data_IF_136497142601
#
_entry.id   IF_136497142601
#
_cell.length_a   1.000
_cell.length_b   1.000
_cell.length_c   1.000
_cell.angle_alpha   90.00
_cell.angle_beta   90.00
_cell.angle_gamma   90.00
#
_symmetry.space_group_name_H-M   'P 1'
#
loop_
_entity.id
_entity.type
_entity.pdbx_description
1 polymer ?
#
# COMPACT_ATOMS: atom_id res chain seq x y z
N UNK A 1 -37.17 -13.14 -17.91
CA UNK A 1 -36.93 -13.31 -16.63
C UNK A 1 -35.19 -13.24 -17.10
N UNK A 2 -35.31 -11.39 -17.45
CA UNK A 2 -33.76 -10.71 -16.65
C UNK A 2 -32.87 -11.80 -16.23
N UNK A 3 -31.85 -10.91 -16.63
CA UNK A 3 -31.03 -9.35 -16.49
C UNK A 3 -29.95 -9.35 -17.31
N UNK A 4 -30.33 -8.63 -18.30
CA UNK A 4 -29.12 -7.34 -19.11
C UNK A 4 -28.65 -6.20 -18.55
N UNK A 5 -27.65 -6.36 -17.97
CA UNK A 5 -27.38 -5.14 -17.36
C UNK A 5 -26.71 -4.28 -17.88
N UNK A 6 -28.05 -3.48 -18.34
CA UNK A 6 -27.26 -1.62 -18.08
C UNK A 6 -26.67 -1.35 -17.38
N UNK A 7 -25.06 -1.32 -18.12
CA UNK A 7 -24.36 -0.56 -17.89
C UNK A 7 -24.19 0.19 -18.77
N UNK A 8 -24.76 0.50 -19.52
CA UNK A 8 -24.19 1.60 -20.93
C UNK A 8 -23.21 2.69 -20.09
N UNK A 9 -22.41 2.62 -20.48
CA UNK A 9 -21.15 3.39 -20.05
C UNK A 9 -21.49 4.65 -20.90
N UNK A 10 -21.92 6.12 -20.64
CA UNK A 10 -22.29 7.24 -21.45
C UNK A 10 -21.28 7.23 -22.28
N UNK A 11 -19.92 7.39 -22.04
CA UNK A 11 -18.78 7.51 -22.96
C UNK A 11 -18.66 5.90 -23.96
N UNK A 12 -19.28 4.93 -24.08
CA UNK A 12 -18.81 3.74 -24.65
C UNK A 12 -20.02 4.00 -26.42
N UNK A 13 -21.47 4.97 -25.72
CA UNK A 13 -22.35 5.14 -26.11
C UNK A 13 -21.89 6.35 -26.86
N UNK A 14 -21.37 7.34 -26.38
CA UNK A 14 -21.07 8.22 -27.24
C UNK A 14 -19.98 8.06 -28.49
N UNK A 15 -19.13 7.22 -28.10
CA UNK A 15 -18.13 6.83 -29.10
C UNK A 15 -18.58 5.91 -30.08
N UNK A 16 -19.64 5.06 -30.33
CA UNK A 16 -20.23 4.09 -30.85
C UNK A 16 -20.75 4.92 -31.89
N UNK A 17 -21.73 6.28 -31.56
CA UNK A 17 -22.15 6.89 -32.34
C UNK A 17 -21.55 7.77 -33.26
N UNK A 18 -20.13 8.31 -32.91
CA UNK A 18 -19.24 8.58 -33.67
C UNK A 18 -18.97 7.82 -34.55
N UNK A 19 -18.86 6.68 -34.29
CA UNK A 19 -17.85 5.79 -35.33
C UNK A 19 -18.88 5.04 -35.98
N UNK A 20 -20.48 4.75 -36.22
CA UNK A 20 -21.49 4.47 -36.45
C UNK A 20 -22.32 6.07 -37.18
N UNK A 21 -21.97 6.72 -36.99
CA UNK A 21 -22.91 7.76 -37.87
C UNK A 21 -22.01 8.13 -39.19
N UNK A 22 -22.68 8.72 -40.33
CA UNK A 22 -21.89 8.80 -41.50
C UNK A 22 -21.36 10.20 -41.42
N UNK A 23 -20.66 10.77 -42.01
CA UNK A 23 -19.62 11.82 -42.42
C UNK A 23 -21.12 12.97 -42.60
N UNK A 24 -21.89 12.59 -43.69
CA UNK A 24 -22.56 13.66 -44.00
C UNK A 24 -24.07 14.06 -43.12
N UNK A 25 -24.37 12.77 -42.12
CA UNK A 25 -24.94 13.22 -41.12
C UNK A 25 -24.39 13.84 -39.68
N UNK A 26 -23.00 13.86 -39.73
CA UNK A 26 -22.01 14.49 -38.78
C UNK A 26 -22.49 15.87 -39.51
N UNK A 27 -21.89 15.80 -40.22
CA UNK A 27 -21.89 17.51 -40.66
C UNK A 27 -23.05 18.52 -41.15
N UNK A 28 -24.49 17.68 -40.66
CA UNK A 28 -25.73 18.57 -40.85
C UNK A 28 -26.04 18.53 -39.47
N UNK A 29 -25.62 17.58 -38.39
CA UNK A 29 -25.57 18.13 -37.17
C UNK A 29 -24.52 18.90 -36.46
N UNK A 30 -23.43 19.57 -37.19
CA UNK A 30 -22.57 20.27 -37.19
C UNK A 30 -22.71 21.40 -36.39
N UNK A 31 -23.93 22.06 -36.73
CA UNK A 31 -24.44 23.53 -35.77
C UNK A 31 -24.94 23.27 -34.31
N UNK A 32 -25.17 21.87 -34.02
CA UNK A 32 -26.35 21.38 -33.04
C UNK A 32 -25.32 20.76 -32.11
N UNK A 33 -24.09 20.10 -32.29
CA UNK A 33 -23.27 19.70 -32.07
C UNK A 33 -21.86 20.62 -31.25
N UNK A 34 -21.87 21.63 -32.20
CA UNK A 34 -21.50 23.10 -31.85
C UNK A 34 -22.05 24.47 -31.32
N UNK A 35 -22.78 23.97 -30.87
CA UNK A 35 -23.83 25.00 -30.04
C UNK A 35 -23.05 25.28 -28.78
N UNK A 36 -23.42 26.64 -28.29
CA UNK A 36 -22.38 27.43 -27.50
C UNK A 36 -22.58 26.10 -26.28
N UNK A 37 -23.64 25.71 -25.81
CA UNK A 37 -23.64 24.70 -24.61
C UNK A 37 -23.66 23.40 -24.76
N UNK A 38 -23.22 22.95 -26.22
CA UNK A 38 -22.64 21.43 -26.22
C UNK A 38 -21.20 21.84 -26.24
N UNK A 39 -20.75 23.13 -26.76
CA UNK A 39 -19.36 23.49 -26.73
C UNK A 39 -18.65 23.56 -24.86
N UNK A 40 -19.59 23.99 -24.21
CA UNK A 40 -19.66 24.79 -23.19
C UNK A 40 -19.58 23.13 -22.10
N UNK A 41 -20.16 21.84 -22.49
CA UNK A 41 -20.20 20.88 -22.04
C UNK A 41 -19.08 19.49 -22.17
N UNK A 42 -18.47 19.83 -23.86
CA UNK A 42 -17.42 19.43 -24.55
C UNK A 42 -16.45 20.26 -23.35
N UNK A 43 -16.29 21.32 -23.06
CA UNK A 43 -14.94 21.92 -22.03
C UNK A 43 -15.05 21.59 -20.45
N UNK A 44 -15.91 21.51 -20.24
CA UNK A 44 -16.57 20.85 -18.59
C UNK A 44 -15.95 19.46 -18.92
N UNK A 45 -16.59 18.70 -20.04
CA UNK A 45 -15.84 17.26 -20.17
C UNK A 45 -14.38 17.20 -19.86
N UNK A 46 -13.43 18.05 -20.69
CA UNK A 46 -12.33 17.72 -21.25
C UNK A 46 -11.42 18.57 -19.92
N UNK A 47 -12.29 19.48 -19.28
CA UNK A 47 -11.93 19.64 -17.76
C UNK A 47 -11.37 18.80 -16.64
N UNK A 48 -12.82 18.00 -16.49
CA UNK A 48 -12.95 16.84 -15.74
C UNK A 48 -11.94 15.71 -15.84
N UNK A 49 -11.57 15.16 -17.38
CA UNK A 49 -10.75 14.51 -17.87
C UNK A 49 -9.12 14.69 -17.45
N UNK A 50 -8.99 16.00 -17.37
CA UNK A 50 -7.81 16.95 -17.61
C UNK A 50 -7.06 16.70 -15.99
N UNK A 51 -8.33 16.84 -15.35
CA UNK A 51 -8.17 16.84 -13.54
C UNK A 51 -7.92 15.19 -13.54
N UNK A 52 -8.54 14.21 -13.59
CA UNK A 52 -8.55 12.98 -13.66
C UNK A 52 -7.61 12.39 -14.32
N UNK A 53 -6.83 12.54 -15.48
CA UNK A 53 -5.03 12.26 -16.11
C UNK A 53 -4.28 12.84 -15.01
N UNK A 54 -4.28 14.36 -14.58
CA UNK A 54 -3.30 14.85 -13.55
C UNK A 54 -3.76 14.05 -12.52
N UNK A 55 -4.34 13.62 -12.04
CA UNK A 55 -4.00 12.91 -10.24
C UNK A 55 -3.72 11.39 -10.74
N UNK A 56 -3.97 10.70 -11.61
CA UNK A 56 -3.28 9.81 -12.06
C UNK A 56 -2.24 9.54 -12.63
N UNK A 57 -1.31 10.64 -12.90
CA UNK A 57 -0.19 10.42 -13.30
C UNK A 57 0.90 10.87 -11.72
N UNK A 58 0.24 11.66 -11.14
CA UNK A 58 0.68 11.99 -9.52
C UNK A 58 0.69 11.02 -8.74
N UNK A 59 -0.04 9.74 -8.50
CA UNK A 59 -0.22 8.68 -8.43
C UNK A 59 0.70 7.56 -8.50
N UNK A 60 0.80 7.69 -10.09
CA UNK A 60 2.07 6.77 -10.86
C UNK A 60 3.64 7.60 -10.13
N UNK A 61 3.55 8.67 -10.01
CA UNK A 61 4.71 8.97 -9.66
C UNK A 61 4.86 9.00 -8.24
N UNK A 62 4.28 9.15 -7.69
CA UNK A 62 4.26 9.10 -6.09
C UNK A 62 4.48 7.23 -5.36
N UNK A 63 3.78 6.24 -6.36
CA UNK A 63 4.13 4.85 -6.15
C UNK A 63 5.79 4.60 -6.81
N UNK A 64 6.17 5.38 -7.92
CA UNK A 64 7.25 5.23 -8.18
C UNK A 64 8.34 5.38 -7.41
N UNK A 65 8.03 6.70 -6.60
CA UNK A 65 9.04 7.30 -6.07
C UNK A 65 9.26 6.18 -4.77
N UNK A 66 8.23 5.59 -4.06
CA UNK A 66 7.89 4.73 -2.90
C UNK A 66 8.71 3.37 -2.90
N UNK A 67 8.47 3.07 -4.22
CA UNK A 67 9.36 2.22 -4.83
C UNK A 67 10.95 2.35 -5.27
N UNK A 68 10.92 2.70 -5.44
CA UNK A 68 12.67 3.51 -5.39
C UNK A 68 13.27 3.36 -3.93
N UNK A 69 12.15 4.40 -3.09
CA UNK A 69 12.67 4.47 -1.76
C UNK A 69 12.91 3.27 -1.16
N UNK A 70 11.74 2.22 -1.55
CA UNK A 70 12.08 0.35 -0.65
C UNK A 70 13.00 -0.11 -1.09
N UNK A 71 13.76 0.19 -2.60
CA UNK A 71 14.72 -0.30 -3.79
C UNK A 71 16.13 0.03 -2.94
N UNK A 72 16.35 1.77 -2.22
CA UNK A 72 17.30 1.97 -1.84
C UNK A 72 17.49 1.68 -0.40
N UNK A 73 16.21 1.11 0.37
CA UNK A 73 16.19 0.47 1.39
C UNK A 73 16.49 -1.15 1.52
N UNK A 74 16.43 -1.47 0.67
CA UNK A 74 16.96 -2.94 0.18
C UNK A 74 18.24 -2.99 -0.35
N UNK A 75 18.92 -2.34 -0.70
CA UNK A 75 19.99 -2.08 -0.79
C UNK A 75 21.38 -1.36 0.25
N UNK A 76 20.58 -0.40 0.85
CA UNK A 76 21.86 0.23 1.73
C UNK A 76 22.03 -0.62 2.88
N UNK A 77 23.86 -0.03 2.56
CA UNK A 77 24.71 -0.87 3.65
C UNK A 77 24.40 -1.51 5.14
N UNK A 78 23.94 -2.88 4.67
CA UNK A 78 23.74 -3.89 6.07
C UNK A 78 24.78 -4.34 7.02
N UNK A 79 24.15 -3.92 8.49
CA UNK A 79 24.92 -4.19 9.25
C UNK A 79 24.77 -6.21 9.02
N UNK A 80 25.59 -6.96 9.16
CA UNK A 80 25.03 -8.37 9.56
C UNK A 80 24.49 -8.73 10.76
N UNK A 81 24.49 -7.66 11.41
CA UNK A 81 24.23 -7.72 12.90
C UNK A 81 22.96 -7.35 13.01
N UNK A 82 22.15 -6.94 11.84
CA UNK A 82 20.41 -6.78 12.00
C UNK A 82 19.87 -6.89 10.96
N UNK A 83 18.55 -7.59 11.81
CA UNK A 83 17.44 -7.60 10.29
C UNK A 83 16.39 -6.68 10.42
N UNK A 84 16.54 -6.14 9.17
CA UNK A 84 16.19 -5.09 8.35
C UNK A 84 14.13 -5.64 8.11
N UNK A 85 13.39 -5.11 8.81
CA UNK A 85 12.24 -4.94 8.12
C UNK A 85 11.69 -3.45 7.74
N UNK A 86 11.13 -3.80 6.47
CA UNK A 86 10.31 -3.14 5.81
C UNK A 86 8.76 -3.40 5.42
N UNK A 87 7.63 -2.26 6.28
CA UNK A 87 6.31 -2.75 6.32
C UNK A 87 5.80 -1.36 5.28
N UNK A 88 5.21 -1.69 3.74
CA UNK A 88 4.20 -0.95 3.10
C UNK A 88 2.77 -1.18 3.30
N UNK A 89 2.37 0.34 3.23
CA UNK A 89 0.98 0.30 4.39
C UNK A 89 0.52 1.01 2.51
N UNK A 90 -0.72 0.50 2.16
CA UNK A 90 -1.90 0.84 1.28
C UNK A 90 -3.10 1.29 2.00
N UNK A 91 -3.46 2.83 2.28
CA UNK A 91 -4.85 3.19 2.28
C UNK A 91 -5.23 3.03 1.50
N UNK A 92 -7.11 2.42 1.39
CA UNK A 92 -7.58 2.38 0.60
C UNK A 92 -8.81 3.34 1.01
N UNK A 93 -8.79 3.48 2.13
CA UNK A 93 -9.99 4.47 2.92
C UNK A 93 -9.87 5.53 2.71
N UNK A 94 -10.89 6.79 3.17
CA UNK A 94 -10.47 8.12 3.28
C UNK A 94 -10.06 8.36 4.59
N UNK A 95 -9.69 7.96 5.35
CA UNK A 95 -9.33 8.66 6.88
C UNK A 95 -7.66 8.61 6.06
N UNK A 96 -6.95 9.90 7.90
CA UNK A 96 -5.72 9.89 7.32
C UNK A 96 -4.84 9.40 8.80
N UNK A 97 -4.28 8.48 8.51
CA UNK A 97 -3.55 7.55 9.79
C UNK A 97 -2.81 8.58 10.63
N UNK A 98 -2.53 8.62 11.74
CA UNK A 98 -0.88 8.94 12.26
C UNK A 98 -0.59 7.96 13.12
N UNK A 99 0.56 7.41 13.75
CA UNK A 99 1.33 6.87 14.64
C UNK A 99 0.97 7.85 16.00
N UNK A 100 -0.16 6.78 16.81
CA UNK A 100 -0.31 6.79 17.73
C UNK A 100 0.47 6.79 18.95
N UNK A 101 0.82 5.39 18.90
CA UNK A 101 1.92 4.20 19.78
C UNK A 101 2.67 3.49 18.89
N UNK A 102 3.88 2.98 19.22
CA UNK A 102 4.39 2.23 18.53
C UNK A 102 5.67 1.37 19.42
N UNK A 103 6.13 0.60 19.26
CA UNK A 103 7.23 0.01 20.38
C UNK A 103 7.97 0.06 18.94
N UNK A 104 7.97 0.02 17.73
CA UNK A 104 8.81 -0.65 16.73
C UNK A 104 9.64 0.49 16.75
N UNK A 105 11.21 0.48 16.52
CA UNK A 105 12.52 1.33 16.67
C UNK A 105 12.13 1.98 15.51
N UNK A 106 11.63 3.17 15.58
CA UNK A 106 11.66 4.05 14.30
C UNK A 106 12.47 5.56 14.87
N UNK A 107 13.10 6.47 14.44
CA UNK A 107 13.39 7.17 14.59
C UNK A 107 12.44 8.39 14.64
N UNK A 108 12.43 9.35 16.43
CA UNK A 108 11.36 10.54 16.80
C UNK A 108 10.87 11.23 15.54
N UNK A 109 11.56 11.31 15.10
CA UNK A 109 11.62 12.33 13.51
C UNK A 109 10.52 11.74 13.19
N UNK A 110 10.67 10.54 12.39
CA UNK A 110 10.04 9.57 11.70
C UNK A 110 8.98 9.26 12.52
N UNK A 111 8.55 8.87 13.28
CA UNK A 111 7.15 8.73 14.34
C UNK A 111 6.10 10.02 14.13
N UNK A 112 7.38 10.99 14.21
CA UNK A 112 6.28 12.08 14.64
C UNK A 112 5.62 13.29 13.00
N UNK A 113 6.75 12.86 11.93
CA UNK A 113 6.47 12.98 11.00
C UNK A 113 5.13 12.44 10.15
N UNK A 114 4.85 10.98 10.51
CA UNK A 114 4.43 10.03 9.44
C UNK A 114 2.81 10.06 9.58
N UNK A 115 2.75 10.30 8.80
CA UNK A 115 1.11 10.78 7.97
C UNK A 115 0.92 9.56 7.26
N UNK A 116 0.39 8.69 7.07
CA UNK A 116 -1.08 7.75 5.80
C UNK A 116 -1.99 8.66 5.10
N UNK A 117 -2.14 9.38 4.01
CA UNK A 117 -2.80 10.12 3.54
C UNK A 117 -4.15 9.07 3.24
N UNK A 118 -5.49 9.70 2.89
CA UNK A 118 -6.42 9.08 2.49
C UNK A 118 -5.58 8.29 0.90
N UNK A 119 -6.45 7.12 0.67
CA UNK A 119 -6.31 6.82 -0.79
C UNK A 119 -4.54 6.60 -1.08
N UNK A 120 -3.73 7.26 -0.12
CA UNK A 120 -2.26 7.01 -0.58
C UNK A 120 -1.62 5.60 0.14
N UNK A 121 -0.49 5.24 -0.87
CA UNK A 121 0.56 4.41 -0.48
C UNK A 121 1.74 4.63 0.54
N UNK A 122 2.77 4.21 1.34
CA UNK A 122 3.70 4.68 2.01
C UNK A 122 4.45 3.25 2.90
N UNK A 123 6.01 3.54 2.79
CA UNK A 123 6.07 2.61 3.91
C UNK A 123 6.93 2.75 5.17
N UNK A 124 7.32 2.78 6.21
CA UNK A 124 8.35 2.70 7.08
C UNK A 124 9.62 1.11 6.98
N UNK A 125 10.63 2.19 7.54
CA UNK A 125 11.29 0.98 7.91
C UNK A 125 12.06 0.88 9.11
N UNK A 126 12.56 -0.65 9.27
CA UNK A 126 12.93 -0.99 10.63
C UNK A 126 14.13 -1.81 10.73
N UNK A 127 15.08 -1.50 11.42
CA UNK A 127 15.98 -2.33 11.70
C UNK A 127 16.20 -2.77 13.31
N UNK A 128 16.21 -4.34 13.43
CA UNK A 128 16.54 -4.62 14.80
C UNK A 128 18.24 -5.57 14.76
N UNK A 129 18.66 -5.24 16.38
CA UNK A 129 19.53 -5.77 16.35
C UNK A 129 19.46 -7.43 16.30
N UNK A 130 20.46 -7.87 15.55
CA UNK A 130 20.58 -9.35 15.37
C UNK A 130 21.74 -9.82 16.12
N UNK A 131 21.40 -9.91 17.56
CA UNK A 131 22.46 -10.38 18.91
C UNK A 131 22.28 -12.09 19.05
N UNK A 132 23.16 -12.38 19.12
CA UNK A 132 23.40 -13.78 19.07
C UNK A 132 24.88 -14.16 19.36
N UNK A 133 25.08 -14.77 20.98
CA UNK A 133 26.19 -15.51 21.36
C UNK A 133 25.26 -16.90 21.17
N UNK A 134 26.25 -17.83 20.59
CA UNK A 134 25.76 -19.23 21.20
C UNK A 134 26.39 -19.93 22.80
N UNK A 135 25.47 -20.80 23.23
CA UNK A 135 24.55 -22.05 22.51
C UNK A 135 23.04 -21.10 22.39
N UNK A 136 22.22 -21.41 21.09
CA UNK A 136 20.99 -20.97 21.18
C UNK A 136 19.81 -21.25 21.82
N UNK A 137 18.84 -20.88 22.52
CA UNK A 137 17.67 -21.30 23.17
C UNK A 137 17.02 -21.71 21.65
N UNK A 138 16.00 -22.82 22.54
CA UNK A 138 14.77 -23.54 21.51
C UNK A 138 13.50 -22.47 21.26
N UNK A 139 13.25 -21.86 20.17
CA UNK A 139 11.91 -20.73 19.98
C UNK A 139 12.40 -19.69 20.70
N UNK A 140 13.03 -18.75 20.69
CA UNK A 140 13.39 -17.76 20.84
C UNK A 140 12.70 -16.73 19.97
N UNK A 141 11.76 -15.84 20.83
CA UNK A 141 11.14 -14.37 20.54
C UNK A 141 12.37 -13.59 19.89
N UNK A 142 12.78 -12.96 18.72
CA UNK A 142 13.43 -12.31 18.23
C UNK A 142 12.63 -10.59 18.81
N UNK A 143 11.69 -10.23 18.65
CA UNK A 143 11.18 -9.28 19.16
C UNK A 143 9.84 -9.56 18.34
N UNK A 144 9.02 -9.01 19.48
CA UNK A 144 7.69 -8.79 18.97
C UNK A 144 7.21 -6.87 19.49
N UNK A 145 6.69 -6.33 18.22
CA UNK A 145 6.40 -4.71 18.13
C UNK A 145 5.18 -4.90 17.38
N UNK A 146 4.62 -3.55 17.51
CA UNK A 146 3.53 -2.99 17.37
C UNK A 146 3.64 -1.32 17.03
N UNK A 147 2.48 -1.44 16.34
CA UNK A 147 2.32 0.08 16.06
C UNK A 147 0.72 0.42 15.50
N UNK A 148 0.55 1.36 16.29
CA UNK A 148 -1.33 2.01 16.75
C UNK A 148 -0.97 2.70 15.12
N UNK A 149 -1.95 2.95 14.46
CA UNK A 149 -2.29 3.66 12.98
C UNK A 149 -4.16 4.68 13.97
N UNK A 150 -4.04 5.59 14.15
CA UNK A 150 -5.01 6.09 14.39
C UNK A 150 -5.95 7.68 13.82
N UNK A 151 -7.21 7.48 12.77
CA UNK A 151 -7.66 8.41 13.11
C UNK A 151 -9.14 8.78 13.48
N UNK A 152 -9.64 9.69 13.84
CA UNK A 152 -10.86 9.87 14.60
C UNK A 152 -11.13 9.28 15.27
N UNK A 153 -12.53 8.25 14.66
CA UNK A 153 -13.12 7.02 15.15
C UNK A 153 -12.59 5.91 14.73
N UNK A 154 -11.70 5.95 13.91
CA UNK A 154 -11.16 4.64 13.38
C UNK A 154 -9.75 4.25 13.68
N UNK A 155 -9.20 3.00 14.39
CA UNK A 155 -7.99 2.80 14.43
C UNK A 155 -7.54 1.39 14.15
N UNK A 156 -6.30 1.20 13.85
CA UNK A 156 -5.71 -0.28 13.27
C UNK A 156 -4.42 -0.57 14.44
N UNK A 157 -4.46 -1.21 14.43
CA UNK A 157 -3.18 -1.97 15.27
C UNK A 157 -2.44 -3.09 14.63
N UNK A 158 -1.37 -2.73 14.30
CA UNK A 158 -0.29 -3.70 13.36
C UNK A 158 1.08 -4.32 14.50
N UNK A 159 0.43 -5.85 14.54
CA UNK A 159 1.42 -6.34 15.32
C UNK A 159 2.47 -7.65 14.73
N UNK A 160 3.71 -7.20 14.92
CA UNK A 160 5.11 -7.55 14.30
C UNK A 160 5.46 -8.76 15.20
N UNK A 161 5.92 -9.66 15.05
CA UNK A 161 7.18 -10.40 15.63
C UNK A 161 7.97 -11.45 14.89
N UNK A 162 9.42 -11.85 15.44
CA UNK A 162 10.15 -12.80 14.91
C UNK A 162 10.57 -13.91 15.52
N UNK A 163 10.04 -15.08 15.60
CA UNK A 163 10.63 -16.29 16.18
C UNK A 163 12.05 -16.85 15.59
N UNK A 164 12.80 -17.28 16.33
CA UNK A 164 14.12 -18.35 15.50
C UNK A 164 13.98 -19.66 16.58
N UNK A 165 13.25 -20.47 15.43
CA UNK A 165 13.60 -21.82 15.81
C UNK A 165 14.81 -22.64 15.37
N UNK A 166 14.75 -23.84 15.95
CA UNK A 166 16.17 -24.55 15.72
C UNK A 166 15.34 -25.74 15.53
N UNK A 167 15.63 -26.67 14.48
CA UNK A 167 15.05 -27.57 13.69
C UNK A 167 16.75 -28.65 14.12
N UNK A 168 16.69 -29.82 14.30
CA UNK A 168 17.96 -30.72 14.86
C UNK A 168 18.59 -31.28 12.75
N UNK A 169 19.12 -30.70 12.49
CA UNK A 169 19.62 -31.29 11.34
C UNK A 169 20.60 -33.17 11.71
N UNK A 170 20.95 -33.51 10.09
CA UNK A 170 21.07 -34.65 10.84
C UNK A 170 22.66 -34.41 11.17
N UNK A 171 23.34 -33.14 10.56
CA UNK A 171 24.76 -33.20 11.06
C UNK A 171 24.96 -31.98 11.91
N UNK A 172 24.36 -30.95 11.45
CA UNK A 172 24.17 -29.31 12.35
C UNK A 172 22.72 -28.71 12.27
N UNK A 173 22.61 -27.86 13.36
CA UNK A 173 21.50 -27.11 13.48
C UNK A 173 20.77 -26.23 12.73
N UNK A 174 19.68 -26.39 11.51
CA UNK A 174 19.13 -25.76 10.94
C UNK A 174 18.29 -24.56 11.51
N UNK A 175 18.66 -23.10 11.06
CA UNK A 175 17.84 -22.13 11.91
C UNK A 175 16.65 -21.65 10.98
N UNK A 176 15.33 -21.67 11.67
CA UNK A 176 14.51 -20.98 10.64
C UNK A 176 14.22 -19.91 11.46
N UNK A 177 13.75 -18.77 10.62
CA UNK A 177 13.03 -17.55 10.93
C UNK A 177 11.49 -17.74 10.76
N UNK A 178 10.86 -17.72 12.04
CA UNK A 178 9.20 -17.47 11.84
C UNK A 178 8.86 -16.15 12.16
N UNK A 179 8.41 -15.47 11.04
CA UNK A 179 7.47 -14.23 11.16
C UNK A 179 6.09 -14.37 11.31
N UNK A 180 5.47 -13.58 12.26
CA UNK A 180 4.03 -13.19 12.88
C UNK A 180 4.08 -11.66 12.35
N UNK A 181 3.27 -11.72 11.98
CA UNK A 181 2.51 -10.39 11.24
C UNK A 181 0.70 -10.55 11.54
N UNK A 182 0.12 -9.39 12.47
CA UNK A 182 -1.16 -9.45 12.43
C UNK A 182 -1.87 -7.86 12.36
N UNK A 183 -3.24 -7.97 11.39
CA UNK A 183 -3.60 -6.49 11.32
C UNK A 183 -4.79 -6.29 12.12
N UNK A 184 -5.15 -5.39 13.15
CA UNK A 184 -6.33 -5.71 13.36
C UNK A 184 -7.33 -4.26 13.64
N UNK A 185 -8.39 -3.87 13.37
CA UNK A 185 -8.93 -2.88 13.46
C UNK A 185 -9.51 -2.49 14.84
N UNK A 186 -8.75 -1.33 15.81
CA UNK A 186 -9.18 -1.14 17.01
C UNK A 186 -9.90 0.20 17.23
N UNK A 187 -10.10 0.77 16.09
CA UNK A 187 -11.38 1.81 16.56
C UNK A 187 -13.11 1.17 17.02
N UNK A 188 -13.66 2.89 17.18
CA UNK A 188 -15.04 2.26 17.20
C UNK A 188 -15.47 2.30 15.86
N UNK A 189 -15.25 2.69 15.11
CA UNK A 189 -15.33 2.43 13.52
C UNK A 189 -14.55 1.25 13.04
N UNK A 190 -15.33 0.41 12.57
CA UNK A 190 -14.37 -1.21 11.72
C UNK A 190 -13.73 -0.68 10.65
N UNK A 191 -12.88 -0.78 10.18
CA UNK A 191 -12.73 -1.45 8.80
C UNK A 191 -11.29 -2.46 8.52
N UNK A 192 -11.97 -2.75 7.16
CA UNK A 192 -11.26 -3.80 6.61
C UNK A 192 -9.66 -3.53 6.74
N UNK A 193 -9.18 -4.31 7.23
CA UNK A 193 -7.65 -4.70 7.31
C UNK A 193 -6.97 -5.80 6.50
N UNK A 194 -6.09 -5.92 6.21
CA UNK A 194 -5.20 -7.32 5.48
C UNK A 194 -3.94 -7.42 6.00
N UNK A 195 -2.78 -8.06 5.99
CA UNK A 195 -1.51 -8.36 5.81
C UNK A 195 -1.09 -9.26 5.45
N UNK A 196 0.11 -9.22 4.57
CA UNK A 196 1.17 -10.56 4.03
C UNK A 196 2.48 -10.16 4.02
N UNK A 197 3.31 -11.09 4.03
CA UNK A 197 4.92 -10.98 4.04
C UNK A 197 4.98 -10.90 2.93
N UNK A 198 5.60 -9.91 2.47
CA UNK A 198 5.71 -10.14 0.29
C UNK A 198 7.34 -10.63 -0.10
N UNK A 199 8.32 -10.57 0.91
CA UNK A 199 9.70 -11.29 1.17
C UNK A 199 10.17 -11.09 2.22
N UNK A 200 11.10 -12.69 2.04
CA UNK A 200 11.89 -12.94 3.31
C UNK A 200 13.21 -13.52 2.89
N UNK A 201 14.12 -13.40 3.16
CA UNK A 201 15.68 -13.98 2.93
C UNK A 201 15.47 -15.17 3.88
N UNK A 202 16.08 -16.38 2.93
CA UNK A 202 16.34 -17.14 3.62
C UNK A 202 17.71 -17.77 4.55
N UNK A 203 18.65 -16.64 4.81
CA UNK A 203 19.72 -16.47 5.24
C UNK A 203 19.61 -15.20 6.25
N UNK A 204 20.58 -15.73 7.39
CA UNK A 204 20.49 -14.22 8.41
C UNK A 204 20.79 -13.07 7.58
N UNK A 205 20.66 -12.05 7.65
CA UNK A 205 20.28 -11.42 9.23
C UNK A 205 18.39 -11.85 9.14
N UNK A 206 18.33 -12.48 7.94
CA UNK A 206 16.60 -12.82 8.13
C UNK A 206 15.49 -11.21 7.95
N UNK A 207 16.28 -10.99 6.83
CA UNK A 207 15.57 -8.94 6.02
C UNK A 207 14.35 -10.40 5.94
N UNK A 208 12.90 -9.46 6.04
CA UNK A 208 11.52 -9.40 5.63
C UNK A 208 11.14 -8.30 5.61
N UNK A 209 9.73 -8.35 4.14
CA UNK A 209 8.77 -7.48 4.14
C UNK A 209 7.67 -7.30 4.34
N UNK A 210 6.80 -7.03 4.53
CA UNK A 210 5.69 -6.91 5.19
C UNK A 210 4.73 -5.71 4.14
N UNK A 211 3.26 -6.18 3.82
CA UNK A 211 2.46 -5.12 3.23
C UNK A 211 1.11 -5.24 3.87
N UNK A 212 0.84 -4.19 4.69
CA UNK A 212 -0.60 -3.86 5.19
C UNK A 212 -1.44 -2.86 4.23
N UNK A 213 -3.19 -3.57 3.77
CA UNK A 213 -4.01 -3.08 3.25
C UNK A 213 -4.86 -2.57 4.23
N UNK A 214 -5.32 -1.36 4.26
CA UNK A 214 -6.71 -1.07 4.76
C UNK A 214 -7.56 -0.55 4.29
N UNK A 215 -8.88 -0.63 3.92
CA UNK A 215 -10.03 -0.82 3.43
C UNK A 215 -10.67 -1.99 3.06
#
# INVERSE_FOLDING_TARGET
MNDIKETSNKYEDLLSFFNYTSIGTLYNLTPLLFSEENQQALDELIGIAQVELIGHLEKIESERELNQKIEQWRHQDESPKNTRVIVKLINNTPHTFKIAQTSLPLRPSERESFLLQAHAKTAIKSDFAYTYAAPWPKNKIMFNQFVDFIDQNVGVRFELGMIMNKSFGVISPIHRATVKNTVTSIGSSKINCSTKITSMAEDQPFNFEVEITLG
#
